data_IF_940732305153
#
_entry.id   IF_940732305153
#
_cell.length_a   1.000
_cell.length_b   1.000
_cell.length_c   1.000
_cell.angle_alpha   90.00
_cell.angle_beta   90.00
_cell.angle_gamma   90.00
#
_symmetry.space_group_name_H-M   'P 1'
#
loop_
_entity.id
_entity.type
_entity.pdbx_description
1 polymer ?
#
# COMPACT_ATOMS: atom_id res chain seq x y z
N UNK A 1 -40.82 -18.19 -43.09
CA UNK A 1 -39.25 -19.06 -42.16
C UNK A 1 -38.67 -18.06 -41.44
N UNK A 2 -39.54 -16.81 -40.89
CA UNK A 2 -38.79 -15.73 -40.59
C UNK A 2 -39.04 -15.15 -39.29
N UNK A 3 -39.93 -15.94 -38.61
CA UNK A 3 -40.23 -15.65 -37.11
C UNK A 3 -39.47 -16.21 -35.51
N UNK A 4 -38.56 -17.28 -36.22
CA UNK A 4 -38.07 -17.97 -34.93
C UNK A 4 -36.74 -17.05 -34.80
N UNK A 5 -36.12 -16.59 -35.74
CA UNK A 5 -34.69 -15.71 -35.58
C UNK A 5 -34.81 -14.66 -34.46
N UNK A 6 -35.84 -14.48 -34.42
CA UNK A 6 -35.74 -12.52 -33.88
C UNK A 6 -35.77 -12.46 -32.28
N UNK A 7 -36.14 -13.72 -32.31
CA UNK A 7 -36.18 -14.24 -30.65
C UNK A 7 -34.70 -14.00 -29.82
N UNK A 8 -34.01 -14.82 -30.69
CA UNK A 8 -32.84 -15.21 -30.27
C UNK A 8 -31.89 -13.68 -30.63
N UNK A 9 -31.92 -12.94 -31.24
CA UNK A 9 -31.43 -11.98 -31.34
C UNK A 9 -31.58 -10.78 -30.28
N UNK A 10 -33.16 -10.90 -29.86
CA UNK A 10 -33.41 -10.34 -29.06
C UNK A 10 -33.12 -10.54 -27.55
N UNK A 11 -33.13 -11.64 -27.20
CA UNK A 11 -32.05 -12.38 -25.94
C UNK A 11 -30.44 -12.15 -25.76
N UNK A 12 -29.89 -11.65 -27.09
CA UNK A 12 -28.39 -11.65 -26.98
C UNK A 12 -28.10 -9.86 -26.53
N UNK A 13 -29.00 -9.05 -27.04
CA UNK A 13 -28.70 -7.59 -26.64
C UNK A 13 -29.33 -7.46 -25.05
N UNK A 14 -29.67 -8.29 -25.04
CA UNK A 14 -30.06 -7.94 -23.08
C UNK A 14 -29.00 -8.53 -22.12
N UNK A 15 -28.11 -9.38 -22.71
CA UNK A 15 -27.29 -9.79 -21.98
C UNK A 15 -25.90 -8.85 -22.20
N UNK A 16 -25.45 -7.75 -23.51
CA UNK A 16 -24.81 -6.69 -23.58
C UNK A 16 -25.16 -5.95 -22.78
N UNK A 17 -26.05 -5.42 -22.60
CA UNK A 17 -26.92 -3.89 -21.83
C UNK A 17 -26.84 -3.99 -20.20
N UNK A 18 -26.54 -5.45 -19.44
CA UNK A 18 -26.20 -5.57 -17.98
C UNK A 18 -24.56 -5.59 -18.11
N UNK A 19 -23.91 -5.93 -19.04
CA UNK A 19 -22.50 -5.98 -18.41
C UNK A 19 -21.58 -4.74 -18.87
N UNK A 20 -22.45 -3.60 -18.61
CA UNK A 20 -21.63 -1.90 -18.56
C UNK A 20 -21.48 -2.49 -16.65
N UNK A 21 -20.26 -2.46 -16.91
CA UNK A 21 -19.18 -1.52 -15.56
C UNK A 21 -18.86 -0.74 -16.24
N UNK A 22 -19.37 -0.09 -15.27
CA UNK A 22 -18.57 1.77 -15.49
C UNK A 22 -17.33 1.81 -15.50
N UNK A 23 -17.02 1.80 -17.19
CA UNK A 23 -15.34 1.87 -17.26
C UNK A 23 -14.56 3.06 -17.02
N UNK A 24 -15.52 4.22 -16.40
CA UNK A 24 -15.53 5.49 -16.08
C UNK A 24 -15.91 6.11 -14.87
N UNK A 25 -15.37 6.70 -14.52
CA UNK A 25 -15.85 7.36 -12.97
C UNK A 25 -17.22 8.14 -12.71
N UNK A 26 -17.75 8.07 -12.38
CA UNK A 26 -18.88 8.76 -11.90
C UNK A 26 -18.90 9.38 -10.65
N UNK A 27 -19.68 10.89 -11.33
CA UNK A 27 -19.89 11.91 -9.80
C UNK A 27 -21.19 11.36 -9.55
N UNK A 28 -21.34 11.21 -7.90
CA UNK A 28 -22.73 11.11 -7.90
C UNK A 28 -23.52 12.42 -7.05
N UNK A 29 -25.33 12.52 -7.87
CA UNK A 29 -25.81 13.82 -7.59
C UNK A 29 -26.02 14.09 -5.73
N UNK A 30 -25.48 13.87 -4.97
CA UNK A 30 -25.88 14.09 -3.76
C UNK A 30 -25.93 15.60 -3.22
N UNK A 31 -26.68 15.76 -2.31
CA UNK A 31 -26.98 17.25 -1.90
C UNK A 31 -27.04 17.09 -0.52
N UNK A 32 -27.12 15.95 0.07
CA UNK A 32 -26.86 15.85 1.80
C UNK A 32 -26.10 15.15 2.04
N UNK A 33 -25.76 14.61 3.72
CA UNK A 33 -24.70 13.81 4.11
C UNK A 33 -24.98 12.73 2.72
N UNK A 34 -23.45 12.15 2.69
CA UNK A 34 -23.63 10.68 1.54
C UNK A 34 -22.97 9.72 2.60
N UNK A 35 -24.33 8.67 2.69
CA UNK A 35 -23.62 7.48 3.82
C UNK A 35 -22.85 6.26 2.45
N UNK A 36 -21.90 5.94 2.31
CA UNK A 36 -21.54 4.98 1.92
C UNK A 36 -21.51 3.86 2.24
N UNK A 37 -22.54 2.88 1.43
CA UNK A 37 -23.51 1.93 2.15
C UNK A 37 -22.97 0.74 2.66
N UNK A 38 -21.95 0.65 1.96
CA UNK A 38 -20.73 -0.79 2.70
C UNK A 38 -19.92 -0.82 3.31
N UNK A 39 -19.64 -0.10 4.72
CA UNK A 39 -18.95 0.48 5.34
C UNK A 39 -19.33 1.32 6.65
N UNK A 40 -20.65 1.90 5.83
CA UNK A 40 -21.58 3.02 7.03
C UNK A 40 -21.24 3.94 7.12
N UNK A 41 -19.86 4.29 6.50
CA UNK A 41 -19.50 5.75 6.75
C UNK A 41 -20.16 7.13 6.42
N UNK A 42 -20.05 7.56 7.04
CA UNK A 42 -21.05 9.07 6.96
C UNK A 42 -19.73 10.15 6.54
N UNK A 43 -20.29 10.84 5.17
CA UNK A 43 -19.35 11.58 4.47
C UNK A 43 -20.56 12.82 4.53
N UNK A 44 -20.61 14.00 5.90
CA UNK A 44 -20.97 14.99 5.87
C UNK A 44 -21.06 15.62 4.90
N UNK A 45 -22.13 16.74 4.57
CA UNK A 45 -22.12 17.88 3.54
C UNK A 45 -21.38 19.06 4.15
N UNK A 46 -20.90 19.19 5.34
CA UNK A 46 -20.07 20.12 6.08
C UNK A 46 -19.31 19.15 6.82
N UNK A 47 -18.02 19.47 7.02
CA UNK A 47 -17.04 18.71 8.23
C UNK A 47 -15.81 19.78 8.42
N UNK A 48 -15.57 19.99 9.09
CA UNK A 48 -14.46 20.84 10.06
C UNK A 48 -14.01 21.57 9.69
N UNK A 49 -15.11 22.25 8.64
CA UNK A 49 -15.15 23.75 8.11
C UNK A 49 -14.72 23.81 6.89
N UNK A 50 -14.76 22.16 5.62
CA UNK A 50 -14.44 21.72 4.45
C UNK A 50 -16.16 21.57 4.41
N UNK A 51 -16.36 22.03 2.72
CA UNK A 51 -17.44 21.60 2.14
C UNK A 51 -17.58 20.60 1.43
N UNK A 52 -18.16 19.44 1.64
CA UNK A 52 -18.18 18.21 0.35
C UNK A 52 -18.34 18.93 -0.92
N UNK A 53 -17.58 18.86 -1.72
CA UNK A 53 -17.50 19.33 -3.36
C UNK A 53 -18.20 17.85 -4.37
N UNK A 54 -17.42 16.46 -4.07
CA UNK A 54 -18.13 15.47 -4.74
C UNK A 54 -17.58 14.55 -4.15
N UNK A 55 -18.42 13.56 -4.67
CA UNK A 55 -18.91 11.77 -4.72
C UNK A 55 -18.22 11.62 -5.92
N UNK A 56 -17.00 10.84 -5.55
CA UNK A 56 -17.04 10.16 -7.19
C UNK A 56 -16.91 8.23 -7.28
N UNK A 57 -17.93 7.92 -7.59
CA UNK A 57 -17.87 6.04 -7.75
C UNK A 57 -16.66 5.91 -9.07
N UNK A 58 -16.05 4.81 -8.80
CA UNK A 58 -15.40 4.18 -9.55
C UNK A 58 -16.00 3.05 -10.01
N UNK A 59 -16.82 2.48 -9.19
CA UNK A 59 -17.48 0.74 -9.65
C UNK A 59 -19.36 1.17 -9.55
N UNK A 60 -19.94 0.68 -10.63
CA UNK A 60 -21.39 0.67 -10.72
C UNK A 60 -22.07 0.21 -9.59
N UNK A 61 -21.45 -0.37 -8.53
CA UNK A 61 -22.35 -0.53 -6.96
C UNK A 61 -21.65 0.03 -5.90
N UNK A 62 -21.26 1.54 -6.23
CA UNK A 62 -20.02 2.65 -5.49
C UNK A 62 -19.40 2.19 -4.03
N UNK A 63 -18.90 0.84 -4.34
CA UNK A 63 -17.97 0.38 -3.36
C UNK A 63 -16.58 0.52 -2.73
N UNK A 64 -16.08 1.23 -4.34
CA UNK A 64 -15.12 2.06 -4.46
C UNK A 64 -15.32 3.72 -4.86
N UNK A 65 -15.27 4.33 -3.89
CA UNK A 65 -15.95 6.01 -4.05
C UNK A 65 -14.08 6.66 -3.56
N UNK A 66 -14.21 7.87 -4.04
CA UNK A 66 -13.45 8.92 -4.01
C UNK A 66 -14.12 10.00 -3.24
N UNK A 67 -14.32 10.75 -1.94
CA UNK A 67 -15.46 12.22 -1.12
C UNK A 67 -14.48 12.81 -1.47
N UNK A 68 -14.65 14.31 -2.09
CA UNK A 68 -13.79 15.99 -2.03
C UNK A 68 -14.47 16.19 -1.13
N UNK A 69 -13.69 16.93 -0.30
CA UNK A 69 -14.26 18.09 0.72
C UNK A 69 -12.90 19.29 0.14
N UNK A 70 -13.45 20.17 0.39
CA UNK A 70 -12.72 21.78 -0.29
C UNK A 70 -13.15 22.69 0.91
N UNK A 71 -12.05 23.22 1.44
CA UNK A 71 -11.71 24.43 2.56
C UNK A 71 -11.14 25.89 1.59
N UNK A 72 -11.97 26.60 1.35
CA UNK A 72 -11.27 27.84 0.52
C UNK A 72 -11.55 28.95 1.09
N UNK A 73 -10.40 29.15 1.91
CA UNK A 73 -10.70 31.05 2.42
C UNK A 73 -10.30 32.44 1.86
N UNK A 74 -10.07 32.06 0.99
CA UNK A 74 -9.58 33.34 -0.26
C UNK A 74 -9.85 32.40 -2.02
N UNK A 75 -9.86 33.55 -3.05
CA UNK A 75 -9.77 33.33 -3.85
C UNK A 75 -8.68 32.71 -4.51
N UNK A 76 -7.71 32.60 -3.93
CA UNK A 76 -6.03 31.95 -4.47
C UNK A 76 -6.01 30.47 -3.10
N UNK A 77 -5.90 30.81 -1.89
CA UNK A 77 -5.77 29.77 -1.34
C UNK A 77 -7.15 28.27 -0.86
N UNK A 78 -6.64 26.93 -1.20
CA UNK A 78 -7.39 26.48 -1.26
C UNK A 78 -6.76 24.95 -0.73
N UNK A 79 -7.55 24.49 0.32
CA UNK A 79 -6.92 23.36 0.86
C UNK A 79 -8.47 22.01 0.38
N UNK A 80 -7.70 21.50 -0.08
CA UNK A 80 -8.64 19.93 -0.80
C UNK A 80 -7.87 18.29 -0.28
N UNK A 81 -9.56 17.93 0.80
CA UNK A 81 -8.74 16.76 1.18
C UNK A 81 -9.77 15.73 0.23
N UNK A 82 -8.99 14.79 -0.24
CA UNK A 82 -9.85 13.80 -0.85
C UNK A 82 -9.35 12.24 -0.33
N UNK A 83 -10.31 11.40 0.02
CA UNK A 83 -11.10 10.34 1.18
C UNK A 83 -11.38 9.25 0.27
N UNK A 84 -10.36 8.27 0.29
CA UNK A 84 -10.74 7.39 -0.76
C UNK A 84 -11.17 5.89 0.05
N UNK A 85 -12.16 5.28 -0.17
CA UNK A 85 -12.77 3.84 0.50
C UNK A 85 -13.29 2.88 -0.78
N UNK A 86 -12.63 1.61 -0.90
CA UNK A 86 -12.74 0.40 -1.42
C UNK A 86 -12.31 -0.47 -1.19
N UNK A 87 -12.66 -1.58 -1.82
CA UNK A 87 -12.40 -3.19 -1.02
C UNK A 87 -11.17 -3.62 -1.70
N UNK A 88 -10.80 -4.67 -1.30
CA UNK A 88 -9.69 -5.42 -1.78
C UNK A 88 -10.47 -6.48 -2.29
N UNK A 89 -9.82 -7.55 -3.21
CA UNK A 89 -9.72 -8.82 -3.40
C UNK A 89 -8.72 -9.68 -2.63
N UNK A 90 -7.57 -8.80 -2.46
CA UNK A 90 -6.38 -9.99 -2.02
C UNK A 90 -5.71 -8.86 -0.86
N UNK A 91 -5.11 -9.18 0.28
CA UNK A 91 -4.22 -8.20 1.14
C UNK A 91 -2.84 -9.37 0.86
N UNK A 92 -2.02 -8.16 0.80
CA UNK A 92 -0.76 -9.17 1.19
C UNK A 92 0.09 -8.64 1.47
N UNK A 93 1.53 -8.71 2.45
CA UNK A 93 2.36 -8.36 2.85
C UNK A 93 2.99 -6.71 2.74
N UNK A 94 2.85 -6.93 1.41
CA UNK A 94 3.70 -5.26 0.63
C UNK A 94 2.30 -4.55 0.58
N UNK A 95 0.94 -4.20 0.51
CA UNK A 95 0.24 -3.76 0.01
C UNK A 95 0.25 -2.17 0.50
N UNK A 96 0.76 -1.77 1.83
CA UNK A 96 0.85 -0.72 2.54
C UNK A 96 2.32 0.04 1.87
N UNK A 97 3.20 -1.27 1.28
CA UNK A 97 4.27 -0.53 0.67
C UNK A 97 4.08 -0.01 -0.66
N UNK A 98 3.59 -0.90 -1.57
CA UNK A 98 3.04 -1.08 -2.93
C UNK A 98 2.47 0.38 -3.44
N UNK A 99 1.03 0.47 -2.51
CA UNK A 99 0.20 1.97 -2.17
C UNK A 99 1.35 2.88 -2.40
N UNK A 100 2.19 2.91 -1.71
CA UNK A 100 2.97 4.30 -0.80
C UNK A 100 3.67 5.05 -1.95
N UNK A 101 4.74 3.86 -2.49
CA UNK A 101 5.27 3.70 -4.16
C UNK A 101 4.67 4.18 -4.66
N UNK A 102 3.57 3.69 -5.52
CA UNK A 102 2.63 4.01 -6.19
C UNK A 102 2.30 5.29 -6.47
N UNK A 103 1.91 5.89 -5.53
CA UNK A 103 1.87 7.12 -5.27
C UNK A 103 2.73 8.18 -5.68
N UNK A 104 3.83 7.65 -5.10
CA UNK A 104 4.98 8.71 -5.41
C UNK A 104 5.67 8.44 -6.61
N UNK A 105 5.70 7.64 -7.33
CA UNK A 105 5.46 7.40 -8.77
C UNK A 105 4.53 8.46 -9.40
N UNK A 106 3.55 8.42 -8.91
CA UNK A 106 2.23 8.95 -9.93
C UNK A 106 2.65 10.29 -9.50
N UNK A 107 2.84 10.83 -8.26
CA UNK A 107 3.27 11.97 -7.93
C UNK A 107 4.22 12.97 -8.66
N UNK A 108 5.33 11.81 -8.46
CA UNK A 108 7.36 12.50 -9.56
C UNK A 108 6.37 12.47 -10.96
N UNK A 109 5.30 11.95 -11.71
CA UNK A 109 5.07 11.94 -12.86
C UNK A 109 4.25 13.35 -13.30
N UNK A 110 3.66 13.84 -12.42
CA UNK A 110 3.15 14.62 -12.22
C UNK A 110 3.62 15.88 -11.55
N UNK A 111 4.79 16.64 -11.13
CA UNK A 111 5.19 17.32 -10.41
C UNK A 111 6.73 17.57 -11.32
N UNK A 112 7.01 19.40 -11.42
CA UNK A 112 7.91 19.42 -12.25
C UNK A 112 9.39 19.21 -11.63
N UNK A 113 9.21 18.23 -10.30
CA UNK A 113 10.68 18.17 -9.53
C UNK A 113 10.41 16.61 -8.45
N UNK A 114 11.06 16.15 -8.58
CA UNK A 114 11.22 14.54 -8.01
C UNK A 114 10.82 14.98 -6.67
N UNK A 115 9.95 13.94 -6.25
CA UNK A 115 9.10 14.33 -4.93
C UNK A 115 9.54 12.88 -4.23
N UNK A 116 10.73 13.27 -3.46
CA UNK A 116 10.73 12.11 -2.39
C UNK A 116 9.73 12.01 -1.16
N UNK A 117 8.89 11.11 -0.89
CA UNK A 117 8.16 10.80 0.08
C UNK A 117 9.02 10.10 1.14
N UNK A 118 9.19 11.20 2.41
CA UNK A 118 9.34 10.61 3.46
C UNK A 118 8.39 9.69 4.39
N UNK A 119 8.77 8.67 4.51
CA UNK A 119 7.36 7.48 5.21
C UNK A 119 7.02 7.64 6.77
N UNK A 120 6.55 7.67 7.26
CA UNK A 120 6.44 7.90 8.70
C UNK A 120 5.13 7.17 9.10
N UNK A 121 4.97 6.02 10.25
CA UNK A 121 4.40 4.73 10.46
C UNK A 121 3.64 4.95 11.46
N UNK A 122 2.49 4.31 12.12
CA UNK A 122 1.52 4.83 12.95
C UNK A 122 0.56 3.61 13.08
N UNK A 123 -0.26 2.89 14.10
CA UNK A 123 -1.58 2.60 14.32
C UNK A 123 -2.21 3.17 15.02
N UNK A 124 -3.94 2.83 14.51
CA UNK A 124 -4.61 2.99 15.52
C UNK A 124 -5.30 1.58 16.32
N UNK A 125 -5.99 1.65 17.47
CA UNK A 125 -6.34 0.54 18.12
C UNK A 125 -7.02 0.61 19.04
N UNK A 126 -8.43 0.00 19.20
CA UNK A 126 -9.14 -0.04 20.34
C UNK A 126 -9.16 -1.35 21.03
N UNK A 127 -10.56 -1.60 21.67
CA UNK A 127 -10.26 -3.24 22.13
C UNK A 127 -10.61 -4.36 21.36
N UNK A 128 -10.46 -4.11 19.89
CA UNK A 128 -10.99 -5.16 19.12
C UNK A 128 -9.86 -5.28 18.07
N UNK A 129 -9.39 -4.32 17.24
CA UNK A 129 -8.65 -3.99 16.68
C UNK A 129 -7.56 -2.97 16.55
N UNK A 130 -6.78 -3.59 15.52
CA UNK A 130 -5.11 -2.68 15.31
C UNK A 130 -5.24 -2.08 13.92
N UNK A 131 -5.43 -1.33 13.69
CA UNK A 131 -5.20 -0.76 12.01
C UNK A 131 -3.80 0.20 12.15
N UNK A 132 -3.00 -0.76 11.27
CA UNK A 132 -1.32 0.02 11.00
C UNK A 132 -1.58 1.00 9.67
N UNK A 133 -0.96 1.86 9.39
CA UNK A 133 -0.71 2.79 8.24
C UNK A 133 0.37 3.52 8.25
N UNK A 134 0.51 4.14 6.73
CA UNK A 134 1.81 4.81 6.37
C UNK A 134 1.12 6.07 5.72
N UNK A 135 2.50 7.05 6.33
CA UNK A 135 2.06 8.25 6.11
C UNK A 135 2.63 9.36 5.74
N UNK A 136 3.35 10.54 5.22
CA UNK A 136 4.12 11.33 4.92
C UNK A 136 3.39 12.92 4.42
N UNK A 137 4.08 13.69 5.41
CA UNK A 137 4.01 15.14 5.02
C UNK A 137 4.82 15.61 4.34
N UNK A 138 4.51 16.39 3.22
CA UNK A 138 5.77 16.82 2.14
C UNK A 138 5.51 17.64 1.72
N UNK A 139 6.35 18.53 0.58
CA UNK A 139 6.21 20.00 0.19
C UNK A 139 6.52 19.39 -1.23
N UNK A 140 5.37 19.76 -2.65
CA UNK A 140 5.34 19.42 -3.62
C UNK A 140 4.75 20.30 -4.43
N UNK A 141 5.52 20.43 -5.69
CA UNK A 141 4.85 21.56 -6.93
C UNK A 141 4.08 20.93 -8.17
N UNK A 142 3.09 21.39 -7.78
CA UNK A 142 1.93 20.59 -8.51
C UNK A 142 1.53 21.67 -9.94
N UNK A 143 1.60 21.05 -11.30
CA UNK A 143 0.68 21.55 -12.58
C UNK A 143 -0.38 21.97 -12.16
N UNK A 144 -0.54 22.97 -12.41
CA UNK A 144 -2.06 23.50 -12.63
C UNK A 144 -2.35 24.06 -13.95
N UNK A 145 -3.56 23.72 -15.10
CA UNK A 145 -3.84 24.53 -16.25
C UNK A 145 -3.41 25.76 -15.75
N UNK A 146 -2.45 26.73 -16.77
CA UNK A 146 -2.38 28.82 -16.62
C UNK A 146 -2.96 28.68 -18.20
N UNK A 147 -3.60 29.72 -18.61
CA UNK A 147 -3.99 29.80 -19.84
C UNK A 147 -3.49 30.22 -21.18
N UNK A 148 -1.88 31.36 -20.47
CA UNK A 148 -1.32 31.75 -21.25
C UNK A 148 0.09 30.77 -21.16
N UNK A 149 0.88 30.28 -20.10
CA UNK A 149 2.15 29.23 -19.76
C UNK A 149 1.87 27.62 -20.35
N UNK A 150 0.39 26.83 -20.18
CA UNK A 150 -0.04 25.96 -20.57
C UNK A 150 0.01 25.10 -19.15
N UNK A 151 0.92 25.28 -18.46
CA UNK A 151 0.91 24.34 -17.07
C UNK A 151 1.74 25.84 -15.93
N UNK A 152 1.08 26.20 -15.21
CA UNK A 152 1.70 27.02 -14.20
C UNK A 152 1.73 26.10 -13.17
N UNK A 153 3.11 25.83 -12.40
CA UNK A 153 3.54 24.94 -10.96
C UNK A 153 3.43 25.93 -9.94
N UNK A 154 2.66 25.61 -8.88
CA UNK A 154 2.55 26.20 -7.68
C UNK A 154 2.63 25.10 -6.49
N UNK A 155 3.45 25.52 -5.56
CA UNK A 155 4.27 25.15 -4.22
C UNK A 155 2.98 24.74 -2.97
N UNK A 156 2.90 23.44 -2.80
CA UNK A 156 1.51 23.08 -2.11
C UNK A 156 2.21 22.37 -0.58
N UNK A 157 1.71 22.53 0.17
CA UNK A 157 2.01 21.27 1.26
C UNK A 157 0.79 20.09 0.78
N UNK A 158 1.28 18.52 0.64
CA UNK A 158 0.34 17.86 0.90
C UNK A 158 0.61 16.49 1.92
N UNK A 159 -0.65 16.10 2.19
CA UNK A 159 -0.65 14.81 3.18
C UNK A 159 -0.87 13.65 2.21
N UNK A 160 -0.76 12.19 2.64
CA UNK A 160 -0.76 10.85 1.84
C UNK A 160 -0.60 10.27 3.45
N UNK A 161 -1.92 10.08 3.74
CA UNK A 161 -2.57 8.72 5.00
C UNK A 161 -3.07 7.17 4.09
N UNK A 162 -2.32 6.04 4.37
CA UNK A 162 -2.62 4.76 3.75
C UNK A 162 -2.87 4.20 4.77
N UNK A 163 -4.11 3.56 5.21
CA UNK A 163 -4.87 2.74 6.28
C UNK A 163 -5.02 1.43 5.86
N UNK A 164 -4.27 -0.15 6.26
CA UNK A 164 -4.71 -1.51 6.06
C UNK A 164 -5.82 -1.85 6.75
N UNK A 165 -7.40 -1.95 6.40
CA UNK A 165 -8.37 -1.96 7.19
C UNK A 165 -9.09 -3.11 6.44
N UNK A 166 -8.23 -4.51 6.69
CA UNK A 166 -8.51 -5.60 6.27
C UNK A 166 -8.89 -5.79 4.77
N UNK A 167 -9.96 -6.25 4.37
CA UNK A 167 -10.51 -5.97 3.67
C UNK A 167 -11.24 -4.90 2.71
N UNK A 168 -10.50 -3.96 3.21
CA UNK A 168 -11.29 -2.50 2.94
C UNK A 168 -9.65 -1.53 3.09
N UNK A 169 -9.91 -0.62 1.63
CA UNK A 169 -8.60 0.37 2.09
C UNK A 169 -9.21 1.52 2.15
N UNK A 170 -8.87 2.38 3.47
CA UNK A 170 -8.98 4.00 3.29
C UNK A 170 -7.44 4.49 3.30
N UNK A 171 -7.91 6.06 2.65
CA UNK A 171 -6.86 6.41 1.80
C UNK A 171 -7.07 8.06 2.00
N UNK A 172 -6.38 8.70 2.47
CA UNK A 172 -6.31 10.40 2.45
C UNK A 172 -5.49 10.88 1.73
N UNK A 173 -6.06 11.83 1.63
CA UNK A 173 -4.83 12.69 0.33
C UNK A 173 -5.05 14.36 1.04
N UNK A 174 -4.61 15.18 1.28
CA UNK A 174 -4.81 16.31 1.72
C UNK A 174 -3.57 17.40 0.51
N UNK A 175 -4.26 18.13 -0.35
CA UNK A 175 -2.94 19.19 -0.71
C UNK A 175 -3.77 20.49 -0.54
N UNK A 176 -2.91 21.55 0.41
CA UNK A 176 -2.79 22.85 0.48
C UNK A 176 -2.06 23.76 0.12
N UNK A 177 -2.59 25.07 -0.21
CA UNK A 177 -1.90 26.50 -0.29
C UNK A 177 -1.43 26.96 1.03
N UNK A 178 -1.64 26.65 1.80
CA UNK A 178 -1.59 27.67 3.26
C UNK A 178 -1.23 26.79 4.20
N UNK A 179 -1.57 25.78 4.87
CA UNK A 179 -1.41 24.80 5.64
C UNK A 179 0.08 24.56 6.21
N UNK A 180 0.24 24.76 7.07
CA UNK A 180 1.75 24.26 7.58
C UNK A 180 1.63 22.47 8.26
N UNK A 181 2.69 22.27 8.19
CA UNK A 181 3.17 20.63 8.95
C UNK A 181 2.00 20.06 9.90
N UNK A 182 1.98 21.20 10.89
CA UNK A 182 1.34 20.58 12.37
C UNK A 182 0.00 20.67 11.68
N UNK A 183 -1.06 21.96 11.34
CA UNK A 183 -1.85 21.79 10.65
C UNK A 183 -2.08 20.45 9.76
N UNK A 184 -1.82 20.27 9.09
CA UNK A 184 -2.04 18.75 8.09
C UNK A 184 -1.72 17.49 9.31
N UNK A 185 -0.94 17.37 9.78
CA UNK A 185 -1.16 16.25 10.71
C UNK A 185 -2.56 16.18 11.98
N UNK A 186 -2.82 17.80 12.04
CA UNK A 186 -3.99 18.14 13.25
C UNK A 186 -5.25 17.18 11.86
N UNK A 187 -5.41 17.85 10.88
CA UNK A 187 -6.00 17.39 10.00
C UNK A 187 -6.10 15.97 10.39
N UNK A 188 -5.32 15.33 9.47
CA UNK A 188 -5.08 13.61 9.63
C UNK A 188 -6.00 12.90 10.98
N UNK A 189 -5.31 13.88 11.90
CA UNK A 189 -6.13 12.89 13.39
C UNK A 189 -7.49 13.41 13.30
N UNK A 190 -8.11 14.58 13.06
CA UNK A 190 -9.19 14.54 12.77
C UNK A 190 -9.87 13.45 11.94
N UNK A 191 -9.71 13.13 11.12
CA UNK A 191 -9.92 12.65 9.92
C UNK A 191 -10.31 11.05 10.66
N UNK A 192 -8.97 10.71 11.33
CA UNK A 192 -8.45 9.30 12.06
C UNK A 192 -10.11 9.34 13.23
N UNK A 193 -10.88 9.95 13.73
CA UNK A 193 -11.36 10.19 14.96
C UNK A 193 -12.45 10.54 14.39
N UNK A 194 -12.94 11.16 13.17
CA UNK A 194 -14.24 11.32 12.30
C UNK A 194 -14.88 10.21 11.96
N UNK A 195 -14.11 9.96 11.07
CA UNK A 195 -14.23 8.60 9.91
C UNK A 195 -14.28 7.42 10.18
N UNK A 196 -14.25 6.95 11.39
CA UNK A 196 -14.37 5.87 12.19
C UNK A 196 -13.45 5.09 11.56
N UNK A 197 -12.00 5.06 10.94
CA UNK A 197 -11.24 4.23 10.27
C UNK A 197 -11.35 2.51 10.90
N UNK A 198 -11.00 2.67 12.25
CA UNK A 198 -11.66 1.27 13.07
C UNK A 198 -12.17 0.53 12.72
N UNK A 199 -13.55 1.21 12.72
CA UNK A 199 -15.08 0.92 12.15
C UNK A 199 -14.76 0.14 10.66
N UNK A 200 -14.45 0.79 9.81
CA UNK A 200 -14.23 0.30 8.58
C UNK A 200 -13.52 -1.09 8.41
N UNK A 201 -12.64 -1.18 9.12
CA UNK A 201 -11.84 -2.47 9.75
C UNK A 201 -12.43 -3.43 9.76
N UNK A 202 -13.46 -3.39 11.19
CA UNK A 202 -14.40 -4.26 11.74
C UNK A 202 -15.14 -4.56 10.43
N UNK A 203 -15.53 -4.10 9.31
CA UNK A 203 -16.77 -4.85 8.22
C UNK A 203 -15.99 -5.58 7.43
N UNK A 204 -15.18 -6.05 7.55
CA UNK A 204 -14.19 -7.60 6.92
C UNK A 204 -13.26 -7.73 7.08
N UNK A 205 -12.74 -8.05 8.39
CA UNK A 205 -11.43 -8.37 8.64
C UNK A 205 -10.95 -9.79 7.90
N UNK A 206 -9.22 -9.87 7.88
CA UNK A 206 -8.83 -10.66 7.60
C UNK A 206 -9.51 -12.56 8.12
N UNK A 207 -8.90 -13.39 7.26
CA UNK A 207 -9.22 -14.84 7.65
C UNK A 207 -8.10 -15.52 8.30
N UNK A 208 -8.08 -14.98 9.37
CA UNK A 208 -7.00 -15.30 10.10
C UNK A 208 -6.35 -16.57 10.69
N UNK A 209 -7.69 -17.50 10.84
CA UNK A 209 -8.14 -18.73 10.82
C UNK A 209 -7.43 -19.75 9.88
N UNK A 210 -7.44 -19.18 8.40
CA UNK A 210 -6.68 -19.85 7.77
C UNK A 210 -5.15 -18.99 7.65
N UNK A 211 -4.39 -20.25 7.47
CA UNK A 211 -2.87 -20.20 6.84
C UNK A 211 -2.96 -19.00 5.69
N UNK A 212 -2.22 -18.08 5.44
CA UNK A 212 -2.19 -17.18 4.31
C UNK A 212 -1.60 -17.72 3.40
N UNK A 213 -1.50 -17.54 1.74
CA UNK A 213 -1.20 -18.08 0.91
C UNK A 213 0.31 -17.43 0.62
N UNK A 214 1.02 -18.26 -0.32
CA UNK A 214 2.77 -18.25 -0.50
C UNK A 214 2.25 -18.05 -2.07
N UNK A 215 2.52 -16.37 -2.45
CA UNK A 215 3.41 -16.87 -3.88
C UNK A 215 4.48 -16.35 -4.16
N UNK A 216 5.24 -17.24 -5.12
CA UNK A 216 6.64 -17.46 -5.34
C UNK A 216 6.64 -16.15 -6.83
N UNK A 217 7.69 -15.49 -6.59
CA UNK A 217 8.32 -14.46 -8.00
C UNK A 217 8.93 -15.66 -9.33
N UNK A 218 8.39 -15.99 -10.11
CA UNK A 218 9.22 -16.65 -11.18
C UNK A 218 10.16 -16.74 -10.98
N UNK A 219 11.17 -15.78 -10.77
CA UNK A 219 12.66 -15.80 -10.41
C UNK A 219 13.43 -17.05 -9.71
N UNK A 220 12.80 -17.21 -8.81
CA UNK A 220 12.66 -18.44 -7.89
C UNK A 220 12.65 -19.81 -8.42
N UNK A 221 12.18 -19.77 -9.53
CA UNK A 221 11.88 -21.30 -10.17
C UNK A 221 12.85 -21.47 -10.94
N UNK A 222 13.86 -20.81 -10.75
CA UNK A 222 15.29 -21.36 -11.20
C UNK A 222 16.41 -22.62 -11.24
N UNK A 223 16.26 -23.07 -9.61
CA UNK A 223 16.75 -24.31 -9.58
C UNK A 223 15.18 -24.74 -7.99
N UNK A 224 15.99 -25.97 -7.61
CA UNK A 224 14.95 -26.02 -6.67
C UNK A 224 15.67 -25.73 -5.09
N UNK A 225 16.66 -25.16 -5.16
CA UNK A 225 17.78 -24.85 -3.39
C UNK A 225 16.82 -23.60 -3.31
N UNK A 226 16.58 -22.95 -4.77
CA UNK A 226 16.26 -21.39 -4.29
C UNK A 226 14.85 -21.54 -4.19
N UNK A 227 14.01 -22.29 -4.85
CA UNK A 227 12.42 -22.32 -5.08
C UNK A 227 12.11 -23.11 -2.94
N UNK A 228 12.99 -23.91 -2.30
CA UNK A 228 12.69 -24.68 -1.17
C UNK A 228 13.04 -23.23 0.08
N UNK A 229 14.52 -23.16 -0.54
CA UNK A 229 14.72 -21.87 0.55
C UNK A 229 13.40 -20.72 0.70
N UNK A 230 13.11 -20.27 -0.75
CA UNK A 230 12.58 -19.36 -0.28
C UNK A 230 10.69 -19.87 0.26
N UNK A 231 10.65 -20.96 0.29
CA UNK A 231 9.11 -21.36 0.77
C UNK A 231 9.82 -21.57 2.21
N UNK A 232 10.68 -22.07 2.58
CA UNK A 232 11.11 -22.22 4.04
C UNK A 232 10.83 -20.73 5.06
N UNK A 233 11.62 -19.95 4.36
CA UNK A 233 11.83 -18.28 4.34
C UNK A 233 10.25 -17.62 4.77
N UNK A 234 9.23 -17.99 3.72
CA UNK A 234 7.78 -17.38 3.40
C UNK A 234 6.94 -17.99 4.92
N UNK A 235 6.99 -19.71 4.88
CA UNK A 235 6.73 -20.29 5.75
C UNK A 235 6.70 -20.00 7.43
N UNK A 236 8.42 -19.50 7.52
CA UNK A 236 9.09 -19.01 8.64
C UNK A 236 8.01 -17.52 9.10
N UNK A 237 8.09 -17.03 7.85
CA UNK A 237 7.30 -15.35 8.51
C UNK A 237 6.03 -15.85 8.75
N UNK A 238 5.41 -16.30 8.15
CA UNK A 238 4.17 -16.61 8.72
C UNK A 238 3.60 -16.93 10.17
N UNK A 239 4.67 -18.00 10.47
CA UNK A 239 4.97 -18.82 11.56
C UNK A 239 5.54 -17.30 12.98
N UNK A 240 6.27 -16.31 12.44
CA UNK A 240 6.64 -15.47 12.72
C UNK A 240 5.44 -14.31 13.39
N UNK A 241 4.92 -14.21 12.11
CA UNK A 241 3.56 -13.38 12.67
C UNK A 241 2.82 -14.25 13.84
N UNK A 242 2.33 -15.12 13.47
CA UNK A 242 1.25 -16.41 14.32
C UNK A 242 2.24 -16.14 16.10
N UNK A 243 3.29 -15.79 16.17
CA UNK A 243 3.66 -15.96 17.10
C UNK A 243 3.88 -14.65 17.67
N UNK A 244 4.04 -13.56 17.24
CA UNK A 244 4.80 -12.29 17.71
C UNK A 244 4.06 -11.02 18.10
N UNK A 245 2.59 -11.31 16.45
CA UNK A 245 1.82 -9.93 16.39
C UNK A 245 0.30 -10.40 16.89
N UNK A 246 -0.08 -9.49 17.16
CA UNK A 246 -1.56 -9.10 18.14
C UNK A 246 -2.69 -9.88 17.09
N UNK A 247 -3.43 -10.81 17.40
CA UNK A 247 -4.54 -10.82 16.82
C UNK A 247 -5.62 -9.71 16.50
N UNK A 248 -5.49 -8.85 17.02
CA UNK A 248 -5.86 -7.58 16.50
C UNK A 248 -5.48 -7.16 15.07
N UNK A 249 -3.90 -6.87 15.06
CA UNK A 249 -3.08 -6.50 14.40
C UNK A 249 -3.32 -7.16 12.84
N UNK A 250 -3.08 -8.28 13.10
CA UNK A 250 -3.14 -9.78 12.02
C UNK A 250 -4.58 -9.74 11.47
N UNK A 251 -5.78 -8.97 12.17
CA UNK A 251 -7.07 -9.50 11.95
C UNK A 251 -7.22 -8.49 10.78
N UNK A 252 -6.42 -6.91 10.91
CA UNK A 252 -6.71 -5.73 9.89
C UNK A 252 -5.34 -5.69 8.51
N UNK A 253 -4.37 -6.64 8.62
CA UNK A 253 -3.20 -6.49 7.98
C UNK A 253 -1.95 -7.21 7.74
N UNK A 254 -1.21 -6.64 7.51
CA UNK A 254 0.56 -7.65 7.73
C UNK A 254 1.10 -5.86 7.89
N UNK A 255 1.86 -6.35 9.62
CA UNK A 255 2.66 -5.72 9.42
C UNK A 255 4.12 -5.40 9.09
N UNK A 256 4.11 -5.49 7.73
CA UNK A 256 5.73 -5.90 7.40
C UNK A 256 6.50 -4.34 7.63
N UNK A 257 5.89 -3.38 8.01
CA UNK A 257 6.58 -2.60 8.23
C UNK A 257 7.89 -2.39 9.16
N UNK A 258 7.13 -3.33 10.32
CA UNK A 258 8.07 -3.81 11.33
C UNK A 258 8.86 -4.91 10.59
N UNK A 259 10.43 -4.14 10.64
CA UNK A 259 11.86 -5.31 10.12
C UNK A 259 11.72 -6.39 10.68
N UNK A 260 11.38 -7.08 11.53
CA UNK A 260 11.87 -7.77 12.29
C UNK A 260 11.51 -9.15 11.78
N UNK A 261 9.87 -9.03 10.85
CA UNK A 261 9.64 -10.59 10.31
C UNK A 261 10.35 -10.76 9.44
N UNK A 262 10.65 -9.53 8.61
CA UNK A 262 11.77 -10.00 7.23
C UNK A 262 13.40 -10.73 7.54
N UNK A 263 13.65 -10.31 8.60
CA UNK A 263 14.77 -10.44 9.44
C UNK A 263 15.07 -11.50 9.68
N UNK A 264 13.72 -12.02 10.16
CA UNK A 264 13.58 -13.34 11.01
C UNK A 264 13.38 -14.81 9.52
N UNK A 265 12.82 -14.21 8.26
CA UNK A 265 12.39 -14.75 7.18
C UNK A 265 14.15 -14.86 6.32
N UNK A 266 14.84 -13.81 6.22
CA UNK A 266 16.14 -14.07 5.26
C UNK A 266 17.10 -14.75 6.46
N UNK A 267 17.12 -14.72 7.76
CA UNK A 267 18.08 -15.34 8.71
C UNK A 267 17.41 -17.34 8.15
N UNK A 268 16.08 -17.62 8.30
CA UNK A 268 15.92 -18.73 8.13
C UNK A 268 16.11 -18.94 6.59
N UNK A 269 16.09 -18.66 5.44
CA UNK A 269 16.24 -18.92 4.41
C UNK A 269 18.15 -18.98 4.15
N UNK A 270 18.59 -18.06 4.61
CA UNK A 270 20.09 -18.31 5.09
C UNK A 270 20.28 -20.05 5.82
N UNK A 271 19.53 -20.02 6.83
CA UNK A 271 20.08 -21.52 7.63
C UNK A 271 19.85 -22.45 6.88
N UNK A 272 18.39 -22.76 6.04
CA UNK A 272 18.21 -23.80 4.88
C UNK A 272 19.01 -23.69 3.97
N UNK A 273 19.80 -22.39 3.60
CA UNK A 273 20.87 -22.87 2.51
C UNK A 273 22.01 -23.60 2.95
N UNK A 274 22.48 -23.20 4.31
CA UNK A 274 23.61 -23.89 4.70
C UNK A 274 23.05 -25.18 5.26
N UNK A 275 22.27 -25.71 5.60
CA UNK A 275 22.07 -27.32 6.08
C UNK A 275 21.64 -27.48 4.55
N UNK A 276 21.24 -27.47 3.62
CA UNK A 276 20.99 -28.21 2.70
C UNK A 276 21.97 -28.09 1.18
N UNK A 277 22.91 -27.18 1.03
CA UNK A 277 23.86 -26.99 0.19
C UNK A 277 23.95 -28.05 -0.68
N UNK A 278 24.70 -29.00 -0.41
CA UNK A 278 25.13 -30.33 -0.95
C UNK A 278 24.24 -31.35 -1.32
N UNK A 279 22.79 -31.65 -0.76
CA UNK A 279 21.49 -32.21 -0.89
C UNK A 279 20.51 -31.31 -2.40
N UNK A 280 21.04 -30.42 -2.50
CA UNK A 280 19.89 -29.68 -3.90
C UNK A 280 20.63 -29.27 -5.04
N UNK A 281 20.35 -29.06 -5.59
CA UNK A 281 20.92 -28.95 -7.40
C UNK A 281 20.56 -27.03 -7.04
N UNK A 282 21.60 -26.41 -7.63
CA UNK A 282 21.73 -25.50 -7.63
C UNK A 282 22.79 -24.16 -8.54
N UNK A 283 22.24 -23.43 -9.43
CA UNK A 283 22.67 -22.35 -10.24
C UNK A 283 24.11 -21.81 -9.92
N UNK A 284 24.75 -21.97 -10.82
CA UNK A 284 25.48 -20.35 -10.24
C UNK A 284 25.62 -19.01 -9.72
N UNK A 285 24.31 -18.82 -10.10
CA UNK A 285 23.52 -17.46 -9.94
C UNK A 285 22.89 -17.55 -8.43
N UNK A 286 22.00 -18.83 -8.32
CA UNK A 286 22.10 -18.91 -6.91
C UNK A 286 23.28 -19.45 -6.08
N UNK A 287 24.04 -19.73 -6.25
CA UNK A 287 25.10 -20.01 -5.45
C UNK A 287 25.60 -18.70 -4.94
N UNK A 288 25.94 -17.70 -6.38
CA UNK A 288 26.42 -16.20 -5.93
C UNK A 288 25.51 -15.67 -5.20
N UNK A 289 23.76 -15.73 -5.07
CA UNK A 289 23.28 -14.92 -4.62
C UNK A 289 23.20 -15.16 -3.36
N UNK A 290 23.48 -16.42 -2.85
CA UNK A 290 23.25 -17.28 -1.29
C UNK A 290 24.50 -16.75 -0.60
N UNK A 291 25.76 -16.74 -1.27
CA UNK A 291 26.90 -16.53 -1.21
C UNK A 291 26.71 -14.86 -0.53
N UNK A 292 26.27 -13.93 -1.63
CA UNK A 292 26.49 -12.46 -1.02
C UNK A 292 25.22 -12.32 -0.11
N UNK A 293 23.99 -12.63 0.02
CA UNK A 293 23.71 -12.80 1.28
C UNK A 293 24.04 -13.51 2.43
N UNK A 294 25.04 -14.21 2.60
CA UNK A 294 25.51 -15.06 3.53
C UNK A 294 26.41 -14.21 4.60
N UNK A 295 27.14 -13.12 3.34
CA UNK A 295 27.88 -12.39 3.98
C UNK A 295 27.32 -10.90 4.42
N UNK A 296 26.05 -10.53 4.07
CA UNK A 296 25.56 -9.48 4.21
C UNK A 296 24.77 -9.90 6.30
N UNK A 297 24.57 -11.07 6.21
CA UNK A 297 23.54 -11.99 7.66
C UNK A 297 25.25 -11.88 8.49
N UNK A 298 26.25 -12.63 8.24
CA UNK A 298 27.54 -12.89 9.18
C UNK A 298 28.12 -11.58 9.33
N UNK A 299 27.98 -10.32 8.67
CA UNK A 299 28.28 -8.91 8.86
C UNK A 299 27.24 -8.17 10.08
N UNK A 300 26.17 -8.80 10.01
CA UNK A 300 25.15 -8.05 10.88
C UNK A 300 24.13 -6.93 10.17
N UNK A 301 24.33 -6.96 8.91
CA UNK A 301 24.11 -5.67 7.88
C UNK A 301 22.69 -5.83 7.03
N UNK A 302 21.79 -7.27 8.46
CA UNK A 302 20.25 -7.41 7.25
C UNK A 302 19.50 -6.78 7.68
N UNK A 303 19.50 -5.77 8.57
CA UNK A 303 18.58 -4.76 8.51
C UNK A 303 18.96 -3.19 7.56
N UNK A 304 20.09 -3.07 7.70
CA UNK A 304 20.56 -2.14 6.24
C UNK A 304 19.97 -3.09 4.66
N UNK A 305 20.62 -3.99 4.97
CA UNK A 305 20.22 -4.78 3.49
C UNK A 305 18.46 -4.54 3.22
N UNK A 306 17.74 -4.56 4.06
CA UNK A 306 16.16 -4.87 4.13
C UNK A 306 15.98 -3.10 3.71
N UNK A 307 15.99 -2.44 4.46
CA UNK A 307 16.12 -0.45 4.23
C UNK A 307 16.43 -0.34 2.73
N UNK A 308 17.83 -1.16 2.40
CA UNK A 308 17.83 -0.82 1.05
C UNK A 308 16.65 -1.47 -0.02
N UNK A 309 16.50 -2.47 0.07
CA UNK A 309 15.82 -3.47 -0.61
C UNK A 309 14.30 -2.86 -0.85
N UNK A 310 13.54 -2.84 0.14
CA UNK A 310 12.58 -1.80 0.47
C UNK A 310 12.36 -0.12 0.29
N UNK A 311 13.27 0.28 -0.19
CA UNK A 311 13.51 1.64 -0.61
C UNK A 311 13.14 2.77 0.48
N UNK A 312 13.73 2.16 1.28
CA UNK A 312 13.73 3.06 2.54
C UNK A 312 11.73 2.76 3.67
N UNK A 313 11.44 1.97 2.96
CA UNK A 313 9.86 1.95 3.27
C UNK A 313 9.78 1.10 4.16
N UNK A 314 10.36 0.91 5.17
CA UNK A 314 10.19 0.33 6.52
C UNK A 314 10.85 0.52 7.56
N UNK A 315 9.88 0.62 8.92
CA UNK A 315 10.41 1.37 10.34
C UNK A 315 11.54 0.61 10.93
N UNK A 316 12.85 1.54 9.84
CA UNK A 316 13.95 1.07 10.38
C UNK A 316 15.11 2.72 11.20
N UNK A 317 14.43 3.28 12.55
CA UNK A 317 15.13 4.60 12.39
C UNK A 317 16.77 4.62 12.32
N UNK A 318 17.28 3.94 12.34
CA UNK A 318 19.05 3.80 12.39
C UNK A 318 19.14 4.03 10.71
N UNK A 319 17.98 3.51 9.75
CA UNK A 319 18.15 3.21 8.30
C UNK A 319 19.26 4.25 7.75
N UNK A 320 18.61 5.68 7.97
CA UNK A 320 19.25 6.72 7.09
C UNK A 320 20.55 6.82 7.59
N UNK A 321 20.91 6.75 8.90
CA UNK A 321 22.24 7.45 9.77
C UNK A 321 22.89 6.22 8.92
N UNK A 322 22.82 4.88 8.70
CA UNK A 322 23.21 4.19 7.91
C UNK A 322 23.93 3.80 6.47
N UNK A 323 22.74 4.35 6.04
CA UNK A 323 22.64 4.52 4.44
C UNK A 323 24.13 3.97 3.76
N UNK A 324 25.35 5.51 3.82
CA UNK A 324 26.11 5.60 3.37
C UNK A 324 27.41 4.63 3.49
N UNK A 325 27.08 4.02 4.63
CA UNK A 325 28.55 2.82 5.33
C UNK A 325 28.03 1.60 4.78
N UNK A 326 26.36 1.63 4.45
CA UNK A 326 25.56 0.20 3.72
C UNK A 326 26.10 0.23 2.33
N UNK A 327 26.64 1.55 1.76
CA UNK A 327 26.83 1.44 0.52
C UNK A 327 27.91 1.27 0.02
N UNK A 328 28.95 1.86 1.16
CA UNK A 328 30.46 1.54 0.70
C UNK A 328 30.49 -0.21 1.60
N UNK A 329 29.82 -0.99 2.24
CA UNK A 329 30.07 -2.14 2.41
C UNK A 329 29.93 -2.85 1.55
N UNK A 330 28.76 -2.75 0.47
CA UNK A 330 28.42 -3.52 -0.84
C UNK A 330 29.50 -3.91 -1.82
N UNK A 331 29.98 -1.94 -1.99
CA UNK A 331 31.14 -1.75 -2.66
C UNK A 331 32.51 -3.09 -2.29
N UNK A 332 32.72 -2.77 -1.14
CA UNK A 332 33.99 -3.60 -0.50
C UNK A 332 33.96 -4.94 -0.41
N UNK A 333 32.58 -5.30 -0.07
CA UNK A 333 32.32 -6.83 -0.35
C UNK A 333 31.75 -7.21 -1.50
N UNK A 334 31.55 -6.88 -2.72
CA UNK A 334 31.14 -6.96 -4.45
C UNK A 334 29.58 -7.90 -3.91
N UNK A 335 28.31 -6.80 -3.63
CA UNK A 335 27.69 -7.18 -3.07
C UNK A 335 26.84 -6.95 -4.59
N UNK A 336 25.77 -7.88 -5.26
CA UNK A 336 25.24 -7.34 -6.25
C UNK A 336 23.44 -6.79 -5.80
N UNK A 337 23.15 -5.74 -7.02
CA UNK A 337 21.66 -5.69 -6.83
C UNK A 337 20.87 -6.94 -6.71
N UNK A 338 21.41 -8.58 -7.23
CA UNK A 338 20.26 -9.12 -7.15
C UNK A 338 20.03 -9.80 -5.90
N UNK A 339 20.46 -9.16 -5.08
CA UNK A 339 19.99 -9.59 -3.29
C UNK A 339 18.85 -8.90 -3.43
N UNK A 340 18.76 -7.62 -3.48
CA UNK A 340 17.13 -7.07 -3.62
C UNK A 340 16.05 -7.67 -4.14
N UNK A 341 15.68 -8.89 -4.91
CA UNK A 341 14.70 -9.34 -5.13
C UNK A 341 13.49 -9.66 -4.36
N UNK A 342 12.29 -9.75 -4.92
CA UNK A 342 11.69 -9.90 -4.23
C UNK A 342 11.06 -11.54 -4.38
N UNK A 343 11.24 -12.39 -3.47
CA UNK A 343 10.91 -13.37 -4.07
C UNK A 343 9.87 -14.48 -3.63
N UNK A 344 9.05 -13.90 -2.89
CA UNK A 344 7.73 -14.12 -2.67
C UNK A 344 6.82 -13.09 -1.88
N UNK A 345 5.57 -12.83 -1.84
CA UNK A 345 4.66 -12.57 -1.07
C UNK A 345 3.74 -13.25 -0.33
N UNK A 346 3.25 -12.81 0.66
CA UNK A 346 2.27 -14.02 1.93
C UNK A 346 0.77 -13.06 1.44
N UNK A 347 -0.40 -13.72 1.43
CA UNK A 347 -1.21 -12.52 1.76
C UNK A 347 -2.69 -13.62 1.99
N UNK A 348 -3.81 -13.03 2.27
CA UNK A 348 -5.43 -13.62 2.31
C UNK A 348 -5.98 -13.49 1.20
N UNK A 349 -6.51 -14.46 0.53
CA UNK A 349 -7.88 -14.12 -0.73
C UNK A 349 -8.94 -13.68 0.32
N UNK A 350 -9.85 -12.64 -0.01
CA UNK A 350 -10.90 -12.35 0.64
C UNK A 350 -12.34 -12.81 -0.33
N UNK A 351 -12.47 -13.34 -1.23
CA UNK A 351 -13.32 -13.55 -1.94
C UNK A 351 -14.15 -14.65 -1.66
#
# INVERSE_FOLDING_TARGET
MFRKNLFFLLCFISVIVLSQQNQKPVDLKIKEDFTHQWTKTVFPKLWAGFQRETVRAYDSKNKNVGISYVQQKSKKEKTVLTLYIYPLHEVDNHLLRDEFLSYEEALTQNSNSYVHLKPSFGELSDEKLKVNYIYSIFSNSMGKPDFFEGVKYINKQSLLAIYECGGWKFKARVTSDDMTKEQLEELKQKVESYFGILNVATIKPLPIDNAPSIVLSPVVKRDSMMINATVAAAQSKIEWFKKNSDIKEISTGFNDMKIDSEVYAIEKMIEFYKLHKNNWKMTPETEKYFNEMTRIVDNKRTEDHIYEKFHTIINYPEGESRKDSYIQFKIDKDISENTNEIFYKIFYNLD
#
